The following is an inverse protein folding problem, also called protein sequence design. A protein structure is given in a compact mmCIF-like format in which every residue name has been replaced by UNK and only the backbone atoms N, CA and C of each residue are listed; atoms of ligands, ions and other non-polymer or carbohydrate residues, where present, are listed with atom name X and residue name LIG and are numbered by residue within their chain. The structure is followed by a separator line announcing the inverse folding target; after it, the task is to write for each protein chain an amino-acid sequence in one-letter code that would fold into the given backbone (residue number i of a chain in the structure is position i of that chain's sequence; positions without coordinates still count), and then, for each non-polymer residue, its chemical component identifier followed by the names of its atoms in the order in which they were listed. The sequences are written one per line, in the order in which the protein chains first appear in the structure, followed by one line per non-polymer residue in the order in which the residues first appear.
data_IF_512331203823
#
_entry.id   IF_512331203823
#
_cell.length_a   1.000
_cell.length_b   1.000
_cell.length_c   1.000
_cell.angle_alpha   90.00
_cell.angle_beta   90.00
_cell.angle_gamma   90.00
#
_symmetry.space_group_name_H-M   'P 1'
#
loop_
_entity.id
_entity.type
_entity.pdbx_description
1 polymer ?
#
# COMPACT_ATOMS: atom_id res chain seq x y z
N UNK A 1 12.21 -0.80 -0.19
CA UNK A 1 10.86 -1.41 -0.73
C UNK A 1 10.18 -1.10 -1.67
N UNK A 2 9.72 -1.59 -2.76
CA UNK A 2 8.28 -1.42 -3.56
C UNK A 2 7.15 -1.39 -3.01
N UNK A 3 5.91 -0.55 -2.97
CA UNK A 3 4.52 -0.90 -2.33
C UNK A 3 3.83 -0.35 -3.54
N UNK A 4 2.68 -0.97 -3.14
CA UNK A 4 1.48 0.29 -3.79
C UNK A 4 1.35 1.27 -3.27
N UNK A 5 0.71 2.43 -4.52
CA UNK A 5 0.59 3.99 -4.32
C UNK A 5 -0.59 3.87 -3.80
N UNK A 6 -1.21 4.71 -2.58
CA UNK A 6 -2.95 5.02 -2.81
C UNK A 6 -2.82 6.57 -2.86
N UNK A 7 -4.24 6.93 -3.51
CA UNK A 7 -4.70 8.02 -4.04
C UNK A 7 -5.73 8.17 -2.97
N UNK A 8 -5.70 9.85 -2.58
CA UNK A 8 -7.01 9.97 -1.32
C UNK A 8 -7.72 11.57 -2.42
N UNK A 9 -8.52 11.64 -2.66
CA UNK A 9 -9.01 13.33 -2.90
C UNK A 9 -10.01 13.37 -1.52
N UNK A 10 -9.52 14.94 -1.22
CA UNK A 10 -9.83 15.46 -0.19
C UNK A 10 -11.18 16.55 -0.92
N UNK A 11 -12.06 16.25 -0.62
CA UNK A 11 -13.52 16.53 -1.25
C UNK A 11 -14.53 16.55 -0.63
N UNK A 12 -15.80 17.47 -0.65
CA UNK A 12 -17.28 17.06 -0.39
C UNK A 12 -17.95 16.41 -1.17
N UNK A 13 -18.88 14.97 -0.96
CA UNK A 13 -19.93 14.28 -1.22
C UNK A 13 -20.45 15.47 -2.15
N UNK A 14 -20.55 16.70 -1.88
CA UNK A 14 -21.83 17.48 -2.64
C UNK A 14 -20.89 17.79 -3.60
N UNK A 15 -19.60 18.19 -3.80
CA UNK A 15 -18.78 18.66 -5.15
C UNK A 15 -18.09 17.65 -5.62
N UNK A 16 -18.23 16.10 -5.11
CA UNK A 16 -17.38 15.10 -5.96
C UNK A 16 -18.21 14.86 -7.15
N UNK A 17 -19.90 14.77 -7.20
CA UNK A 17 -20.74 14.77 -8.62
C UNK A 17 -19.56 15.78 -9.75
N UNK A 18 -19.92 16.79 -9.50
CA UNK A 18 -19.25 17.69 -10.72
C UNK A 18 -17.82 17.63 -10.95
N UNK A 19 -16.90 17.52 -9.81
CA UNK A 19 -15.64 17.00 -9.95
C UNK A 19 -15.45 15.64 -10.65
N UNK A 20 -15.77 14.51 -10.87
CA UNK A 20 -16.00 13.41 -11.74
C UNK A 20 -16.84 13.33 -13.19
N UNK A 21 -18.07 14.29 -13.11
CA UNK A 21 -18.36 14.78 -14.42
C UNK A 21 -16.94 15.41 -15.38
N UNK A 22 -16.52 16.85 -14.60
CA UNK A 22 -15.57 17.12 -15.26
C UNK A 22 -14.16 16.61 -15.76
N UNK A 23 -14.23 15.63 -14.64
CA UNK A 23 -12.91 14.36 -15.01
C UNK A 23 -13.26 13.57 -16.38
N UNK A 24 -14.93 13.17 -16.63
CA UNK A 24 -14.88 12.47 -17.11
C UNK A 24 -14.96 12.98 -18.57
N UNK A 25 -15.50 14.66 -18.69
CA UNK A 25 -15.03 15.19 -19.95
C UNK A 25 -13.65 15.29 -20.57
N UNK A 26 -12.56 15.60 -19.61
CA UNK A 26 -11.04 15.42 -20.11
C UNK A 26 -10.80 14.07 -19.76
N UNK A 27 -11.17 12.97 -20.03
CA UNK A 27 -10.87 11.58 -20.06
C UNK A 27 -10.97 11.62 -21.62
N UNK A 28 -10.03 10.58 -22.19
CA UNK A 28 -9.97 10.49 -23.62
C UNK A 28 -8.88 9.05 -23.30
N UNK A 29 -8.69 7.92 -24.55
CA UNK A 29 -8.14 7.13 -24.59
C UNK A 29 -6.41 7.21 -24.24
N UNK A 30 -6.06 6.41 -23.79
CA UNK A 30 -6.38 4.95 -23.48
C UNK A 30 -7.72 4.76 -22.48
N UNK A 31 -8.41 5.92 -21.49
CA UNK A 31 -9.12 5.64 -20.23
C UNK A 31 -10.30 6.04 -20.58
N UNK A 32 -11.24 5.51 -19.89
CA UNK A 32 -12.77 5.75 -20.17
C UNK A 32 -13.56 5.68 -18.64
N UNK A 33 -14.82 6.38 -18.18
CA UNK A 33 -15.52 5.79 -17.41
C UNK A 33 -16.43 4.74 -17.65
N UNK A 34 -16.89 3.85 -16.93
CA UNK A 34 -17.76 2.62 -17.53
C UNK A 34 -18.85 3.17 -16.20
N UNK A 35 -19.45 4.02 -16.56
CA UNK A 35 -20.84 4.15 -15.70
C UNK A 35 -21.83 2.40 -15.74
N UNK A 36 -22.07 1.92 -16.67
CA UNK A 36 -22.65 0.95 -16.23
C UNK A 36 -22.26 -0.20 -15.44
N UNK A 37 -20.53 0.00 -15.07
CA UNK A 37 -20.50 -1.18 -13.71
C UNK A 37 -21.04 -0.28 -12.30
N UNK A 38 -20.68 1.13 -12.52
CA UNK A 38 -21.10 1.72 -11.42
C UNK A 38 -22.80 1.33 -10.90
N UNK A 39 -23.90 1.76 -11.96
CA UNK A 39 -25.10 0.97 -11.75
C UNK A 39 -24.98 -0.32 -11.73
N UNK A 40 -24.40 -1.31 -11.90
CA UNK A 40 -24.46 -2.92 -11.33
C UNK A 40 -23.99 -3.14 -10.23
N UNK A 41 -23.19 -2.08 -9.00
CA UNK A 41 -22.48 -1.90 -8.33
C UNK A 41 -23.18 -1.50 -7.04
N UNK A 42 -23.73 -0.20 -7.51
CA UNK A 42 -25.10 0.28 -6.93
C UNK A 42 -25.81 -0.44 -6.07
N UNK A 43 -26.56 -1.26 -6.69
CA UNK A 43 -27.42 -2.38 -6.56
C UNK A 43 -27.05 -2.83 -5.28
N UNK A 44 -25.67 -3.38 -5.44
CA UNK A 44 -24.86 -3.73 -3.96
C UNK A 44 -24.90 -3.21 -2.74
N UNK A 45 -23.65 -2.20 -3.10
CA UNK A 45 -23.35 -1.24 -2.15
C UNK A 45 -24.40 0.18 -1.69
N UNK A 46 -24.54 0.64 -0.95
CA UNK A 46 -25.26 2.48 -0.58
C UNK A 46 -24.07 3.25 -0.89
N UNK A 47 -23.04 3.13 -1.28
CA UNK A 47 -22.45 4.32 -1.40
C UNK A 47 -22.16 4.12 -2.78
N UNK A 48 -21.59 5.55 -2.99
CA UNK A 48 -21.33 6.17 -4.50
C UNK A 48 -20.20 5.77 -4.73
N UNK A 49 -20.04 5.18 -6.19
CA UNK A 49 -19.01 4.80 -6.64
C UNK A 49 -18.59 5.28 -8.68
N UNK A 50 -17.19 5.02 -8.46
CA UNK A 50 -16.77 5.94 -10.40
C UNK A 50 -15.97 5.01 -10.46
N UNK A 51 -16.21 4.64 -11.41
CA UNK A 51 -15.69 3.01 -12.50
C UNK A 51 -14.93 3.69 -13.55
N UNK A 52 -13.34 3.39 -13.43
CA UNK A 52 -12.70 3.71 -14.41
C UNK A 52 -12.20 2.61 -15.46
N UNK A 53 -12.51 2.63 -16.98
CA UNK A 53 -11.27 1.21 -17.37
C UNK A 53 -10.22 2.06 -18.19
N UNK A 54 -8.57 1.22 -18.14
CA UNK A 54 -7.56 1.44 -18.84
C UNK A 54 -7.39 0.77 -20.20
N UNK A 55 -7.49 0.73 -21.01
CA UNK A 55 -7.02 -0.22 -22.63
C UNK A 55 -5.97 -0.32 -22.60
N UNK A 56 -5.22 -1.28 -23.08
CA UNK A 56 -4.10 -1.61 -22.95
C UNK A 56 -3.30 -0.92 -23.81
N UNK A 57 -1.64 -0.67 -23.49
CA UNK A 57 -1.09 0.21 -24.22
C UNK A 57 0.47 -0.77 -24.13
N UNK A 58 1.25 0.42 -25.34
CA UNK A 58 2.71 -0.32 -25.41
C UNK A 58 3.12 -0.53 -23.73
N UNK A 59 3.48 0.35 -23.00
CA UNK A 59 3.88 0.49 -21.56
C UNK A 59 2.81 -0.12 -20.56
N UNK A 60 1.66 -0.19 -20.27
CA UNK A 60 0.78 -0.52 -19.21
C UNK A 60 0.01 -1.23 -19.84
N UNK A 61 -0.62 -2.35 -18.81
CA UNK A 61 -1.61 -3.25 -19.06
C UNK A 61 -3.28 -2.82 -18.64
N UNK A 62 -3.94 -3.72 -19.70
CA UNK A 62 -5.18 -2.98 -19.01
C UNK A 62 -6.07 -3.12 -17.92
N UNK A 63 -6.96 -2.18 -17.06
CA UNK A 63 -6.91 -2.39 -15.84
C UNK A 63 -8.33 -1.82 -15.70
N UNK A 64 -8.67 -1.80 -14.41
CA UNK A 64 -9.73 -1.10 -13.84
C UNK A 64 -9.63 -0.13 -12.32
N UNK A 65 -9.72 0.71 -12.64
CA UNK A 65 -9.84 1.30 -11.34
C UNK A 65 -11.00 2.01 -10.95
N UNK A 66 -11.48 2.28 -9.46
CA UNK A 66 -12.51 2.77 -8.71
C UNK A 66 -12.42 3.55 -7.42
N UNK A 67 -13.15 4.91 -7.57
CA UNK A 67 -13.15 5.64 -6.94
C UNK A 67 -14.44 5.24 -5.81
N UNK A 68 -14.08 5.42 -4.68
CA UNK A 68 -15.25 4.92 -3.34
C UNK A 68 -14.52 6.45 -2.53
N UNK A 69 -16.06 6.16 -1.50
CA UNK A 69 -15.94 6.95 -0.17
C UNK A 69 -14.96 6.18 0.83
N UNK A 70 -14.44 7.16 1.45
CA UNK A 70 -13.16 6.34 2.19
C UNK A 70 -13.78 6.46 3.77
N UNK A 71 -14.08 7.86 4.10
CA UNK A 71 -14.71 8.71 5.37
C UNK A 71 -15.59 9.96 5.12
N UNK A 72 -15.92 10.86 5.55
CA UNK A 72 -16.36 12.12 5.37
C UNK A 72 -15.77 12.78 4.67
N UNK A 73 -15.67 13.68 3.92
CA UNK A 73 -14.67 14.85 2.75
C UNK A 73 -13.97 13.97 2.56
N UNK A 74 -13.82 12.44 2.00
CA UNK A 74 -12.31 11.87 1.66
C UNK A 74 -12.82 10.77 0.81
N UNK A 75 -12.64 10.91 -0.58
CA UNK A 75 -12.51 10.00 -1.56
C UNK A 75 -11.25 9.35 -1.61
N UNK A 76 -11.30 7.65 -2.16
CA UNK A 76 -9.59 7.17 -2.57
C UNK A 76 -10.31 6.06 -3.78
N UNK A 77 -8.90 6.27 -4.22
CA UNK A 77 -8.38 4.61 -4.96
C UNK A 77 -8.24 3.21 -4.05
N UNK A 78 -9.38 2.75 -3.74
CA UNK A 78 -8.52 1.32 -3.25
C UNK A 78 -8.19 0.25 -3.35
N UNK A 79 -8.17 -0.07 -4.90
CA UNK A 79 -7.30 -0.91 -5.56
C UNK A 79 -7.50 -0.70 -6.96
N UNK A 80 -6.70 -1.07 -7.86
CA UNK A 80 -6.50 -1.24 -8.93
C UNK A 80 -5.96 -2.96 -9.81
N UNK A 81 -7.36 -3.32 -10.17
CA UNK A 81 -7.34 -4.72 -10.68
C UNK A 81 -6.76 -4.74 -12.50
N UNK A 82 -6.30 -5.72 -12.65
CA UNK A 82 -6.03 -6.56 -14.37
C UNK A 82 -7.51 -6.74 -14.86
N UNK A 83 -7.67 -6.19 -16.03
CA UNK A 83 -8.74 -6.54 -16.44
C UNK A 83 -8.46 -8.15 -17.16
N UNK A 84 -6.92 -8.22 -18.29
CA UNK A 84 -6.59 -9.24 -19.23
C UNK A 84 -6.07 -10.25 -18.32
N UNK A 85 -4.88 -9.38 -17.46
CA UNK A 85 -3.83 -9.75 -16.89
C UNK A 85 -4.39 -10.82 -15.45
N UNK A 86 -3.78 -11.66 -15.06
CA UNK A 86 -3.83 -11.98 -13.72
C UNK A 86 -3.62 -11.28 -12.31
N UNK A 87 -2.56 -10.44 -12.76
CA UNK A 87 -2.01 -9.67 -11.92
C UNK A 87 -1.00 -8.10 -12.33
N UNK A 88 -1.01 -7.27 -11.28
CA UNK A 88 -0.39 -6.19 -11.78
C UNK A 88 1.17 -6.35 -11.23
N UNK A 89 2.35 -5.77 -10.99
CA UNK A 89 3.26 -5.66 -10.41
C UNK A 89 3.25 -4.06 -10.11
N UNK A 90 4.31 -3.92 -9.07
CA UNK A 90 4.48 -2.51 -8.26
C UNK A 90 4.55 -1.59 -9.83
N UNK A 91 5.50 -2.08 -10.12
CA UNK A 91 5.91 -0.95 -11.46
C UNK A 91 4.42 -0.41 -12.32
N UNK A 92 3.72 -1.33 -12.58
CA UNK A 92 2.33 -1.76 -13.37
C UNK A 92 1.34 -1.03 -12.69
N UNK A 93 1.03 -0.92 -11.48
CA UNK A 93 0.26 -0.62 -10.75
C UNK A 93 0.20 0.79 -10.31
N UNK A 94 1.71 1.15 -9.92
CA UNK A 94 1.68 2.45 -9.25
C UNK A 94 2.34 3.58 -10.91
N UNK A 95 2.84 2.63 -12.19
CA UNK A 95 2.69 3.68 -13.25
C UNK A 95 1.19 3.85 -13.71
N UNK A 96 0.10 2.77 -13.28
CA UNK A 96 -1.62 3.05 -13.84
C UNK A 96 -1.46 4.72 -13.17
N UNK A 97 -1.46 4.24 -11.73
CA UNK A 97 -2.15 5.51 -10.84
C UNK A 97 -1.33 7.03 -11.24
N UNK A 98 -0.49 6.65 -11.30
CA UNK A 98 1.04 7.61 -11.61
C UNK A 98 -0.16 8.51 -13.09
N UNK A 99 -0.24 7.65 -13.94
CA UNK A 99 -0.66 8.09 -15.23
C UNK A 99 -2.06 8.86 -15.05
N UNK A 100 -2.87 7.90 -14.37
CA UNK A 100 -4.42 8.65 -14.14
C UNK A 100 -4.29 9.85 -13.57
N UNK A 101 -3.29 9.98 -12.31
CA UNK A 101 -3.11 11.28 -11.72
C UNK A 101 -2.62 12.50 -12.51
N UNK A 102 -1.56 12.12 -12.97
CA UNK A 102 -1.07 13.08 -13.48
C UNK A 102 -1.38 13.59 -14.69
N UNK A 103 -2.00 12.59 -15.91
CA UNK A 103 -2.95 13.20 -17.07
C UNK A 103 -4.16 13.79 -16.78
N UNK A 104 -4.59 13.55 -15.55
CA UNK A 104 -6.68 13.79 -15.55
C UNK A 104 -6.69 14.55 -13.85
N UNK A 105 -6.58 13.80 -12.80
CA UNK A 105 -7.29 14.42 -11.68
C UNK A 105 -6.20 15.75 -11.33
N UNK A 106 -4.98 15.74 -11.63
CA UNK A 106 -4.07 16.86 -11.61
C UNK A 106 -4.87 18.12 -12.17
N UNK A 107 -5.42 18.10 -13.39
CA UNK A 107 -5.71 18.95 -13.72
C UNK A 107 -6.65 19.73 -13.22
N UNK A 108 -7.87 18.46 -13.26
CA UNK A 108 -9.30 18.98 -12.49
C UNK A 108 -9.09 19.67 -10.52
N UNK A 109 -8.17 18.61 -10.48
CA UNK A 109 -8.07 19.04 -8.99
C UNK A 109 -7.17 20.75 -8.66
N UNK A 110 -7.11 20.88 -9.17
CA UNK A 110 -5.95 22.43 -9.96
C UNK A 110 -6.74 23.54 -10.22
N UNK A 111 -7.85 23.65 -10.60
CA UNK A 111 -9.02 24.19 -12.13
C UNK A 111 -10.12 24.77 -10.24
N UNK A 112 -10.25 23.17 -9.26
CA UNK A 112 -11.15 23.24 -8.31
C UNK A 112 -10.19 23.79 -6.83
N UNK A 113 -9.41 23.68 -6.88
CA UNK A 113 -8.52 23.87 -6.00
C UNK A 113 -8.53 22.66 -5.17
N UNK A 114 -9.19 21.27 -5.20
CA UNK A 114 -9.21 20.34 -4.32
C UNK A 114 -8.05 19.61 -3.76
N UNK A 115 -7.73 19.60 -2.99
CA UNK A 115 -6.35 18.60 -2.23
C UNK A 115 -6.50 16.77 -2.96
N UNK A 116 -5.67 16.22 -3.58
CA UNK A 116 -5.24 15.27 -3.75
C UNK A 116 -3.42 14.81 -2.98
N UNK A 117 -3.57 13.55 -2.53
CA UNK A 117 -2.72 13.23 -1.87
C UNK A 117 -2.18 11.60 -2.64
N UNK A 118 -1.35 11.48 -3.25
CA UNK A 118 -0.76 10.50 -3.95
C UNK A 118 0.42 10.11 -2.61
N UNK A 119 0.36 9.11 -2.00
CA UNK A 119 1.28 8.05 -1.50
C UNK A 119 2.65 7.99 -2.17
N UNK A 120 4.03 7.58 -1.18
CA UNK A 120 5.15 7.13 -2.09
C UNK A 120 4.78 5.28 -2.75
N UNK A 121 5.55 5.17 -3.57
CA UNK A 121 5.22 4.03 -4.27
C UNK A 121 6.55 3.09 -3.65
N UNK A 122 7.52 3.49 -2.81
CA UNK A 122 8.87 3.43 -2.53
C UNK A 122 8.82 3.64 -0.43
N UNK A 123 9.13 2.85 0.24
CA UNK A 123 8.95 2.66 1.65
C UNK A 123 10.79 1.98 1.94
N UNK A 124 10.92 2.29 2.89
CA UNK A 124 12.31 2.25 4.13
C UNK A 124 12.10 1.47 5.09
N UNK A 125 12.87 0.90 5.53
CA UNK A 125 12.91 0.07 6.62
C UNK A 125 12.47 1.45 7.72
N UNK A 126 13.26 2.16 7.62
CA UNK A 126 12.94 3.56 8.88
C UNK A 126 11.82 3.57 9.20
N UNK A 127 10.63 3.98 7.32
CA UNK A 127 9.46 4.32 7.74
C UNK A 127 8.73 3.39 8.18
N UNK A 128 8.66 1.75 8.47
CA UNK A 128 8.37 1.05 9.32
C UNK A 128 8.71 1.05 10.36
N UNK A 129 9.83 0.37 10.79
CA UNK A 129 10.55 0.45 12.17
C UNK A 129 10.90 1.37 12.64
N UNK A 130 10.91 2.86 12.91
CA UNK A 130 11.44 3.82 13.03
C UNK A 130 13.06 3.63 12.82
N UNK A 131 13.60 4.78 13.30
CA UNK A 131 15.22 4.66 13.05
C UNK A 131 15.83 3.86 13.98
N UNK A 132 15.43 3.49 15.29
CA UNK A 132 16.18 2.39 16.12
C UNK A 132 16.33 1.04 15.69
N UNK A 133 14.41 1.35 15.55
CA UNK A 133 14.15 -0.38 15.18
C UNK A 133 15.20 -0.91 13.78
N UNK A 134 15.14 0.15 12.94
CA UNK A 134 15.94 0.01 11.50
C UNK A 134 17.35 -0.37 11.94
N UNK A 135 17.43 0.27 12.58
CA UNK A 135 19.30 0.14 13.12
C UNK A 135 19.52 -1.30 13.31
N UNK A 136 18.63 -1.73 14.46
CA UNK A 136 18.52 -2.95 15.02
C UNK A 136 18.36 -4.31 14.21
N UNK A 137 17.48 -3.83 13.44
CA UNK A 137 17.20 -5.06 12.35
C UNK A 137 18.14 -5.45 11.53
N UNK A 138 18.88 -4.08 10.75
CA UNK A 138 20.13 -4.20 10.04
C UNK A 138 21.42 -4.43 10.83
N UNK A 139 21.53 -4.53 12.15
CA UNK A 139 22.72 -4.86 13.01
C UNK A 139 22.50 -6.45 13.02
N UNK A 140 21.20 -7.07 13.08
CA UNK A 140 20.54 -8.38 13.35
C UNK A 140 21.54 -9.30 12.14
N UNK A 141 20.66 -8.38 10.84
CA UNK A 141 21.03 -9.17 9.60
C UNK A 141 22.26 -8.87 9.44
N UNK A 142 23.17 -8.42 9.23
CA UNK A 142 24.91 -7.90 9.10
C UNK A 142 25.59 -9.13 10.19
N UNK A 143 25.51 -9.43 11.41
CA UNK A 143 25.99 -9.74 12.31
C UNK A 143 25.46 -11.38 12.68
N UNK A 144 24.42 -11.72 12.15
CA UNK A 144 23.88 -13.18 12.18
C UNK A 144 24.47 -14.01 11.37
N UNK A 145 24.27 -15.07 11.58
CA UNK A 145 24.08 -16.06 11.03
C UNK A 145 23.26 -16.44 10.00
N UNK A 146 23.03 -15.84 8.66
CA UNK A 146 21.83 -15.86 7.82
C UNK A 146 21.14 -17.61 7.85
N UNK A 147 21.81 -18.33 7.69
CA UNK A 147 21.47 -19.57 7.60
C UNK A 147 20.82 -20.59 8.87
N UNK A 148 21.49 -20.09 10.31
CA UNK A 148 20.78 -20.48 11.42
C UNK A 148 19.88 -19.28 12.15
N UNK A 149 19.16 -18.13 11.37
CA UNK A 149 18.24 -17.41 12.09
C UNK A 149 18.62 -16.78 13.21
N UNK A 150 17.73 -16.94 14.42
CA UNK A 150 18.01 -16.54 16.05
C UNK A 150 18.34 -17.73 17.33
N UNK A 151 18.90 -18.66 16.31
CA UNK A 151 19.44 -19.91 16.88
C UNK A 151 20.82 -19.94 17.90
N UNK A 152 21.55 -18.89 17.77
CA UNK A 152 22.88 -19.23 18.23
C UNK A 152 22.56 -17.81 19.82
N UNK A 153 22.88 -17.76 20.32
CA UNK A 153 22.11 -16.90 21.48
C UNK A 153 22.95 -15.21 22.28
N UNK A 154 23.64 -14.96 20.79
CA UNK A 154 23.88 -13.29 20.66
C UNK A 154 22.92 -13.47 19.60
N UNK A 155 22.62 -14.16 18.13
CA UNK A 155 21.89 -13.09 17.05
C UNK A 155 20.25 -13.33 17.64
N UNK A 156 19.76 -14.52 18.77
CA UNK A 156 18.81 -14.14 19.60
C UNK A 156 18.82 -13.34 20.61
N UNK A 157 19.54 -12.65 20.95
CA UNK A 157 19.76 -11.24 21.82
C UNK A 157 19.25 -10.09 20.67
N UNK A 158 20.22 -10.16 19.78
CA UNK A 158 19.83 -8.80 18.91
C UNK A 158 19.03 -8.92 17.93
N UNK A 159 17.97 -10.46 17.78
CA UNK A 159 16.25 -10.15 17.10
C UNK A 159 15.52 -9.99 18.49
N UNK A 160 15.81 -10.33 19.75
CA UNK A 160 15.10 -9.98 20.87
C UNK A 160 14.84 -8.26 21.15
N UNK A 161 16.66 -8.19 21.03
CA UNK A 161 16.18 -6.39 21.05
C UNK A 161 15.77 -5.95 19.72
N UNK A 162 15.57 -6.24 18.73
CA UNK A 162 14.56 -5.77 17.92
C UNK A 162 13.33 -5.36 17.99
N UNK A 163 12.68 -6.53 18.48
CA UNK A 163 11.50 -7.07 18.44
C UNK A 163 10.76 -5.97 19.65
N UNK A 164 11.30 -5.62 20.73
CA UNK A 164 11.06 -5.30 21.77
C UNK A 164 11.08 -4.20 21.40
N UNK A 165 11.75 -2.98 21.06
CA UNK A 165 12.37 -2.40 20.12
C UNK A 165 10.66 -2.16 19.44
N UNK A 166 10.68 -2.71 18.37
CA UNK A 166 9.11 -2.54 17.46
C UNK A 166 7.70 -2.70 18.41
N UNK A 167 7.73 -3.46 19.30
CA UNK A 167 6.92 -3.61 20.02
C UNK A 167 6.28 -2.24 20.41
N UNK A 168 7.18 -1.88 21.40
CA UNK A 168 7.04 -0.65 22.09
C UNK A 168 7.05 0.43 21.65
N UNK A 169 7.54 0.85 20.30
CA UNK A 169 7.00 2.34 19.44
C UNK A 169 5.77 2.21 18.56
N UNK A 170 5.09 1.03 18.03
CA UNK A 170 4.54 0.94 17.25
C UNK A 170 3.33 -0.72 17.33
N UNK A 171 2.32 -0.44 17.68
CA UNK A 171 0.91 -1.70 18.01
C UNK A 171 0.38 -2.34 17.37
N UNK A 172 0.99 -1.85 15.84
CA UNK A 172 0.39 -2.75 14.90
C UNK A 172 1.59 -2.65 13.21
N UNK A 173 2.76 -3.88 13.59
CA UNK A 173 3.67 -3.53 12.21
C UNK A 173 2.84 -4.31 11.33
N UNK A 174 2.58 -4.37 10.37
CA UNK A 174 2.28 -5.76 9.17
C UNK A 174 3.68 -6.66 9.10
N UNK A 175 3.60 -7.64 9.41
CA UNK A 175 4.74 -8.62 9.58
C UNK A 175 5.00 -8.68 7.62
N UNK A 176 4.58 -8.80 6.78
CA UNK A 176 4.85 -8.82 5.44
C UNK A 176 5.73 -8.17 5.23
N UNK A 177 6.04 -6.58 6.42
CA UNK A 177 6.75 -5.70 5.46
C UNK A 177 8.40 -6.40 6.03
N UNK A 178 8.22 -6.89 7.28
CA UNK A 178 9.36 -7.43 8.02
C UNK A 178 9.63 -8.71 7.18
N UNK A 179 8.74 -9.47 6.54
CA UNK A 179 9.49 -10.30 5.75
C UNK A 179 9.94 -9.82 4.24
N UNK A 180 9.63 -8.87 3.78
CA UNK A 180 9.81 -8.43 2.40
C UNK A 180 11.80 -7.50 2.86
N UNK A 181 11.89 -7.18 4.05
CA UNK A 181 13.11 -5.92 4.64
C UNK A 181 13.70 -6.88 4.47
N UNK A 182 13.60 -8.07 5.57
CA UNK A 182 14.43 -9.76 5.97
C UNK A 182 14.96 -9.96 4.22
N UNK A 183 13.95 -10.11 3.51
CA UNK A 183 14.63 -10.72 1.80
C UNK A 183 15.68 -9.83 1.66
N UNK A 184 15.51 -8.28 1.28
CA UNK A 184 15.71 -7.39 0.55
C UNK A 184 17.60 -7.54 1.73
N UNK A 185 17.62 -7.91 3.02
CA UNK A 185 18.91 -8.05 3.53
C UNK A 185 19.27 -8.91 3.56
N UNK A 186 19.42 -10.06 2.67
CA UNK A 186 19.97 -11.36 2.10
C UNK A 186 19.67 -12.20 2.31
N UNK A 187 18.44 -12.26 3.53
CA UNK A 187 17.69 -13.73 4.27
C UNK A 187 17.28 -13.93 3.07
N UNK A 188 17.16 -15.32 2.98
CA UNK A 188 16.77 -16.83 2.45
C UNK A 188 14.83 -16.88 3.21
N UNK A 189 13.91 -17.21 1.97
CA UNK A 189 12.64 -16.88 2.25
C UNK A 189 12.41 -17.86 3.37
N UNK A 190 12.63 -18.85 3.06
CA UNK A 190 12.53 -19.96 4.49
C UNK A 190 12.86 -19.22 5.52
N UNK A 191 14.34 -18.62 5.95
CA UNK A 191 14.32 -18.02 7.17
C UNK A 191 13.85 -16.79 7.37
N UNK A 192 13.69 -15.98 6.30
CA UNK A 192 12.53 -14.26 6.32
C UNK A 192 11.55 -14.91 7.06
N UNK A 193 11.10 -15.76 6.57
CA UNK A 193 9.65 -16.64 7.24
C UNK A 193 9.70 -17.56 8.37
N UNK A 194 10.58 -17.83 8.82
CA UNK A 194 10.51 -18.32 10.34
C UNK A 194 11.09 -17.06 11.32
N UNK A 195 11.83 -16.37 10.50
CA UNK A 195 11.89 -15.08 12.07
C UNK A 195 10.45 -13.91 11.77
N UNK A 196 9.90 -14.15 11.15
CA UNK A 196 8.24 -13.51 10.83
C UNK A 196 7.76 -14.14 11.79
N UNK A 197 7.35 -15.76 12.06
CA UNK A 197 6.92 -16.52 12.54
C UNK A 197 7.13 -16.10 14.08
N UNK A 198 8.50 -16.09 14.37
CA UNK A 198 8.89 -15.72 15.64
C UNK A 198 8.41 -14.07 16.28
N UNK A 199 8.52 -13.33 15.14
CA UNK A 199 8.35 -11.73 15.63
C UNK A 199 6.63 -12.28 15.92
N UNK A 200 5.57 -12.53 15.29
CA UNK A 200 4.50 -12.07 15.21
C UNK A 200 3.70 -12.65 16.76
N UNK A 201 4.45 -14.35 17.31
CA UNK A 201 4.50 -15.06 18.41
C UNK A 201 4.86 -13.81 19.30
N UNK A 202 6.15 -13.16 18.99
CA UNK A 202 6.35 -12.47 20.42
C UNK A 202 5.63 -11.33 20.52
N UNK A 203 4.88 -10.42 19.58
CA UNK A 203 4.26 -9.27 19.10
C UNK A 203 2.68 -9.82 20.14
N UNK A 204 2.25 -10.78 20.00
CA UNK A 204 1.13 -10.95 20.61
C UNK A 204 1.45 -11.61 21.87
N UNK A 205 2.40 -12.27 22.35
CA UNK A 205 2.94 -12.01 23.65
C UNK A 205 3.09 -10.90 24.39
N UNK A 206 3.53 -9.71 23.95
CA UNK A 206 3.68 -8.94 24.54
C UNK A 206 2.59 -8.16 25.02
N UNK A 207 1.50 -8.19 23.75
CA UNK A 207 0.17 -7.51 23.65
C UNK A 207 -0.37 -8.44 24.92
N UNK A 208 -0.45 -9.66 25.13
CA UNK A 208 -0.88 -10.11 26.21
C UNK A 208 -0.85 -10.05 27.62
N UNK A 209 0.56 -9.49 27.70
CA UNK A 209 1.30 -9.23 29.23
C UNK A 209 0.85 -7.88 29.32
N UNK A 210 0.68 -7.03 28.35
CA UNK A 210 0.43 -5.31 28.47
C UNK A 210 -0.99 -5.43 29.02
N UNK A 211 -1.94 -6.02 28.83
CA UNK A 211 -3.72 -6.22 29.27
C UNK A 211 -4.10 -6.82 30.36
N UNK A 212 -2.91 -7.62 31.38
CA UNK A 212 -2.48 -8.77 32.55
C UNK A 212 -2.41 -7.17 33.31
#
# INVERSE_FOLDING_TARGET
MKRFKDLYIKLADSELVEFINELSEQIVFPWRRVPEKEEQFSFLNKDKMYCFERSETEHLPSAGLVILKKEDNCWYVPNIVPIVSGSLSYEEYNGILDEFYSSYLSKVAKKRRVDIEVTSGEIEDIDVFGEHGAKLLRTFSTCANQSTGSSHPLDQKRWFSFIIEVCRTKKDIDSGYLERVLLEQGWSERMANELVIEFEFAQSLIEFMEQE
#
